data_IF_387935124586
#
_entry.id   IF_387935124586
#
_cell.length_a   1.000
_cell.length_b   1.000
_cell.length_c   1.000
_cell.angle_alpha   90.00
_cell.angle_beta   90.00
_cell.angle_gamma   90.00
#
_symmetry.space_group_name_H-M   'P 1'
#
loop_
_entity.id
_entity.type
_entity.pdbx_description
1 polymer ?
#
# COMPACT_ATOMS: atom_id res chain seq x y z
N UNK A 1 20.46 3.61 12.90
CA UNK A 1 21.61 4.77 12.83
C UNK A 1 22.22 5.18 14.11
N UNK A 2 21.43 5.55 14.83
CA UNK A 2 21.78 5.73 16.44
C UNK A 2 22.87 4.32 17.20
N UNK A 3 22.50 3.17 16.48
CA UNK A 3 23.69 2.21 16.78
C UNK A 3 25.07 2.29 16.33
N UNK A 4 24.83 2.53 14.98
CA UNK A 4 26.26 2.89 14.16
C UNK A 4 26.84 4.31 14.42
N UNK A 5 26.03 5.03 16.11
CA UNK A 5 26.66 6.65 15.97
C UNK A 5 26.19 7.59 15.13
N UNK A 6 25.11 7.56 14.33
CA UNK A 6 24.96 8.49 13.43
C UNK A 6 23.93 9.30 14.30
N UNK A 7 23.48 10.72 14.71
CA UNK A 7 22.40 11.16 15.24
C UNK A 7 21.47 11.83 13.77
N UNK A 8 20.60 10.72 13.53
CA UNK A 8 19.36 10.83 12.76
C UNK A 8 19.00 12.17 12.69
N UNK A 9 19.07 13.23 13.51
CA UNK A 9 19.14 14.05 13.23
C UNK A 9 19.94 15.16 12.89
N UNK A 10 21.08 14.87 12.68
CA UNK A 10 22.02 15.66 11.78
C UNK A 10 22.29 15.38 10.73
N UNK A 11 21.46 13.66 10.32
CA UNK A 11 21.47 13.47 8.45
C UNK A 11 21.06 14.74 7.60
N UNK A 12 21.94 15.08 6.55
CA UNK A 12 21.48 15.54 5.53
C UNK A 12 20.30 15.05 4.44
N UNK A 13 19.62 15.53 3.46
CA UNK A 13 18.80 14.98 2.68
C UNK A 13 19.44 13.43 1.99
N UNK A 14 20.78 14.06 1.64
CA UNK A 14 21.60 13.28 0.79
C UNK A 14 22.33 12.23 2.03
N UNK A 15 22.48 12.28 2.57
CA UNK A 15 23.30 11.54 3.94
C UNK A 15 21.81 9.83 3.63
N UNK A 16 20.65 10.72 4.20
CA UNK A 16 19.42 9.50 3.79
C UNK A 16 19.35 8.82 2.63
N UNK A 17 19.47 9.59 1.12
CA UNK A 17 19.26 9.01 0.07
C UNK A 17 20.53 7.99 -0.35
N UNK A 18 21.57 8.26 0.10
CA UNK A 18 22.97 7.20 0.35
C UNK A 18 22.32 5.83 1.21
N UNK A 19 21.85 6.22 2.20
CA UNK A 19 21.44 4.83 3.44
C UNK A 19 20.26 4.35 2.41
N UNK A 20 19.37 4.73 1.55
CA UNK A 20 18.43 4.09 1.00
C UNK A 20 18.83 3.00 -0.70
N UNK A 21 19.92 4.40 -0.93
CA UNK A 21 20.79 3.25 -2.16
C UNK A 21 19.61 2.75 -2.91
N UNK A 22 19.87 0.82 -3.12
CA UNK A 22 19.08 0.38 -3.78
C UNK A 22 17.96 -0.21 -3.07
N UNK A 23 17.54 0.13 -1.64
CA UNK A 23 16.50 -0.41 -1.21
C UNK A 23 15.34 -0.18 -1.34
N UNK A 24 15.17 1.19 -2.17
CA UNK A 24 14.03 1.85 -2.40
C UNK A 24 12.84 1.25 -3.40
N UNK A 25 11.90 1.70 -3.20
CA UNK A 25 10.89 1.52 -3.91
C UNK A 25 10.73 1.94 -5.45
N UNK A 26 10.47 1.36 -6.17
CA UNK A 26 10.37 2.18 -7.45
C UNK A 26 11.82 1.42 -8.25
N UNK A 27 12.16 2.30 -9.47
CA UNK A 27 13.37 1.85 -9.70
C UNK A 27 14.61 3.32 -9.71
N UNK A 28 14.43 4.14 -9.07
CA UNK A 28 15.41 5.33 -8.63
C UNK A 28 16.09 4.16 -7.68
N UNK A 29 17.35 4.63 -7.76
CA UNK A 29 18.75 4.41 -7.33
C UNK A 29 19.48 5.01 -6.61
N UNK A 30 20.32 5.31 -6.09
CA UNK A 30 21.54 6.69 -5.05
C UNK A 30 22.40 6.08 -5.09
N UNK A 31 23.33 7.00 -5.60
CA UNK A 31 24.67 6.64 -5.52
C UNK A 31 25.74 7.51 -4.95
N UNK A 32 26.79 7.69 -4.45
CA UNK A 32 27.07 6.22 -3.54
C UNK A 32 25.81 5.61 -2.70
N UNK A 33 26.23 4.22 -2.60
CA UNK A 33 25.51 3.10 -1.27
C UNK A 33 26.00 3.34 0.01
N UNK A 34 25.56 3.77 0.89
CA UNK A 34 26.44 3.74 2.23
C UNK A 34 25.26 1.81 2.34
N UNK A 35 26.61 0.98 2.32
CA UNK A 35 25.72 -0.27 2.87
C UNK A 35 26.15 -0.14 4.25
N UNK A 36 25.15 -1.18 4.92
CA UNK A 36 25.05 -1.39 6.00
C UNK A 36 25.32 -3.10 6.51
N UNK A 37 26.05 -3.65 7.18
CA UNK A 37 26.79 -4.56 7.08
C UNK A 37 25.65 -5.59 6.81
N UNK A 38 26.12 -7.30 6.09
CA UNK A 38 25.61 -7.97 5.78
C UNK A 38 24.84 -8.95 6.92
N UNK A 39 24.79 -9.45 7.42
CA UNK A 39 24.10 -11.24 8.34
C UNK A 39 23.21 -11.65 7.39
N UNK A 40 23.87 -12.69 6.71
CA UNK A 40 23.02 -14.03 6.30
C UNK A 40 22.41 -14.90 6.73
N UNK A 41 21.60 -14.79 7.59
CA UNK A 41 20.13 -15.16 8.54
C UNK A 41 19.05 -16.43 7.97
N UNK A 42 19.07 -17.80 7.85
CA UNK A 42 17.71 -18.18 8.27
C UNK A 42 16.34 -17.19 8.62
N UNK A 43 15.66 -16.45 7.87
CA UNK A 43 14.77 -15.04 9.01
C UNK A 43 13.72 -15.69 9.26
N UNK A 44 13.18 -16.25 10.30
CA UNK A 44 12.32 -16.43 11.12
C UNK A 44 11.33 -15.14 11.50
N UNK A 45 10.21 -15.62 10.64
CA UNK A 45 9.07 -13.87 10.92
C UNK A 45 8.85 -13.72 12.21
N UNK A 46 8.72 -14.35 13.11
CA UNK A 46 8.39 -14.24 14.22
C UNK A 46 9.01 -13.75 15.39
N UNK A 47 10.61 -13.82 15.12
CA UNK A 47 11.43 -12.98 16.10
C UNK A 47 11.76 -12.12 15.12
N UNK A 48 11.52 -11.96 13.75
CA UNK A 48 11.48 -9.74 13.42
C UNK A 48 10.44 -9.43 13.23
N UNK A 49 9.46 -10.16 13.81
CA UNK A 49 8.24 -9.11 14.68
C UNK A 49 8.70 -8.88 15.98
N UNK A 50 9.11 -9.74 16.68
CA UNK A 50 9.58 -9.71 17.96
C UNK A 50 10.52 -8.25 18.41
N UNK A 51 11.24 -8.71 17.53
CA UNK A 51 12.59 -7.58 17.64
C UNK A 51 11.85 -5.93 16.77
N UNK A 52 11.21 -5.59 16.34
CA UNK A 52 10.57 -4.95 15.68
C UNK A 52 9.26 -3.97 16.26
N UNK A 53 8.54 -5.26 17.13
CA UNK A 53 8.08 -4.33 18.59
C UNK A 53 8.99 -3.89 19.60
N UNK A 54 10.55 -4.22 20.06
CA UNK A 54 11.26 -3.74 20.91
C UNK A 54 11.58 -2.47 19.99
N UNK A 55 12.01 -2.51 19.00
CA UNK A 55 12.48 -0.83 18.66
C UNK A 55 11.33 -0.33 18.67
N UNK A 56 9.72 -0.12 18.63
CA UNK A 56 8.89 0.43 18.81
C UNK A 56 8.37 0.80 20.17
N UNK A 57 8.84 0.10 20.99
CA UNK A 57 8.69 0.39 22.07
C UNK A 57 10.44 1.18 22.84
N UNK A 58 10.83 1.38 21.74
CA UNK A 58 12.21 2.33 22.21
C UNK A 58 13.03 1.67 22.86
N UNK A 59 13.18 -0.16 22.95
CA UNK A 59 14.32 -1.10 23.81
C UNK A 59 15.55 -1.58 22.44
N UNK A 60 16.18 -1.85 23.13
CA UNK A 60 17.29 -2.03 22.38
C UNK A 60 16.98 -3.66 21.99
N UNK A 61 17.18 -3.75 20.55
CA UNK A 61 17.32 -4.75 19.51
C UNK A 61 18.62 -5.09 18.61
N UNK A 62 19.02 -6.28 19.08
CA UNK A 62 20.50 -6.77 18.12
C UNK A 62 20.13 -7.11 17.21
N UNK A 63 19.35 -6.74 16.54
CA UNK A 63 18.81 -7.27 14.56
C UNK A 63 18.23 -5.49 14.41
N UNK A 64 18.65 -4.61 15.03
CA UNK A 64 18.16 -3.53 14.37
C UNK A 64 18.73 -3.17 12.86
N UNK A 65 19.68 -3.50 12.84
CA UNK A 65 20.85 -3.52 11.51
C UNK A 65 20.33 -4.01 10.16
N UNK A 66 19.42 -5.57 10.63
CA UNK A 66 19.02 -6.27 9.57
C UNK A 66 17.45 -5.74 9.69
N UNK A 67 16.88 -5.26 10.65
CA UNK A 67 15.35 -4.75 10.23
C UNK A 67 15.50 -3.32 9.51
N UNK A 68 16.26 -2.71 9.82
CA UNK A 68 16.20 -1.09 8.98
C UNK A 68 16.57 -1.88 7.49
N UNK A 69 17.42 -2.49 7.17
CA UNK A 69 18.06 -3.34 5.87
C UNK A 69 16.64 -4.07 5.33
N UNK A 70 15.90 -4.53 5.66
CA UNK A 70 14.50 -5.41 5.46
C UNK A 70 13.47 -4.40 5.42
N UNK A 71 13.38 -3.34 6.35
CA UNK A 71 12.41 -2.31 5.89
C UNK A 71 12.21 -1.64 5.17
N UNK A 72 13.25 -0.96 4.45
CA UNK A 72 13.61 -0.14 3.37
C UNK A 72 12.95 1.42 3.43
N UNK A 73 12.81 1.55 2.44
CA UNK A 73 11.67 3.33 2.51
C UNK A 73 10.18 3.07 2.52
N UNK A 74 9.51 1.63 2.33
CA UNK A 74 8.25 1.77 2.91
C UNK A 74 7.65 2.87 3.60
N UNK A 75 6.64 2.85 3.08
CA UNK A 75 6.09 4.23 4.42
C UNK A 75 5.00 3.38 5.24
N UNK A 76 4.12 4.66 5.94
CA UNK A 76 3.39 3.41 7.09
C UNK A 76 3.55 3.24 8.76
N UNK A 77 2.24 3.30 9.20
CA UNK A 77 2.65 3.54 10.69
C UNK A 77 3.04 1.68 10.95
N UNK A 78 2.58 0.94 10.68
CA UNK A 78 2.81 -0.56 10.39
C UNK A 78 4.17 -0.76 10.57
N UNK A 79 4.94 -1.56 11.17
CA UNK A 79 6.50 -2.15 10.54
C UNK A 79 6.01 -3.23 9.70
N UNK A 80 7.30 -3.52 8.74
CA UNK A 80 7.01 -4.15 7.93
C UNK A 80 8.76 -4.37 7.54
N UNK A 81 8.68 -5.56 6.51
CA UNK A 81 9.89 -5.73 5.94
C UNK A 81 9.68 -5.74 4.24
N UNK A 82 10.91 -5.75 4.08
CA UNK A 82 10.74 -6.20 2.15
C UNK A 82 11.97 -7.41 1.91
N UNK A 83 11.42 -8.56 1.68
CA UNK A 83 12.41 -9.72 1.84
C UNK A 83 11.89 -10.94 0.76
N UNK A 84 13.34 -11.69 0.15
CA UNK A 84 13.22 -12.51 -0.88
C UNK A 84 12.46 -14.30 0.04
N UNK A 85 10.99 -14.33 -0.91
CA UNK A 85 10.83 -15.91 -0.53
C UNK A 85 10.04 -16.50 -1.90
N UNK A 86 11.09 -17.78 -2.02
CA UNK A 86 10.46 -18.34 -3.46
C UNK A 86 10.87 -17.44 -4.54
N UNK A 87 12.30 -17.10 -4.06
CA UNK A 87 13.26 -16.36 -5.58
C UNK A 87 12.28 -14.58 -5.34
N UNK A 88 10.67 -14.35 -5.10
CA UNK A 88 9.92 -13.70 -5.34
C UNK A 88 10.23 -12.54 -4.47
N UNK A 89 9.71 -11.17 -4.48
CA UNK A 89 9.94 -10.12 -3.43
C UNK A 89 8.80 -9.90 -2.88
N UNK A 90 8.98 -9.60 -1.21
CA UNK A 90 7.76 -9.59 -0.88
C UNK A 90 7.45 -8.65 -0.07
N UNK A 91 6.55 -7.50 0.60
CA UNK A 91 6.47 -6.78 1.68
C UNK A 91 5.75 -7.30 2.34
N UNK A 92 6.15 -7.95 3.82
CA UNK A 92 5.77 -8.32 4.99
C UNK A 92 4.68 -7.57 5.80
N UNK A 93 3.83 -7.72 6.67
CA UNK A 93 3.35 -6.44 7.75
C UNK A 93 3.39 -6.91 9.25
N UNK A 94 3.89 -6.65 10.00
CA UNK A 94 3.67 -7.48 11.51
C UNK A 94 2.57 -6.25 11.88
N UNK A 95 1.88 -7.03 13.22
CA UNK A 95 0.97 -5.72 13.69
C UNK A 95 1.75 -5.17 14.74
N UNK A 96 1.19 -3.60 14.48
CA UNK A 96 1.88 -2.70 15.76
C UNK A 96 1.06 -2.88 17.30
N UNK A 97 1.66 -2.74 18.01
CA UNK A 97 1.59 -2.84 19.56
C UNK A 97 -0.11 -2.84 19.64
N UNK A 98 -0.61 -1.92 19.28
CA UNK A 98 -1.91 -1.54 19.43
C UNK A 98 -2.56 -2.52 18.43
N UNK A 99 -2.35 -2.85 17.47
CA UNK A 99 -3.21 -4.14 16.72
C UNK A 99 -3.34 -5.39 17.47
N UNK A 100 -4.69 -5.59 17.50
CA UNK A 100 -5.13 -7.35 17.72
C UNK A 100 -4.53 -8.39 16.61
N UNK A 101 -4.44 -9.53 17.26
CA UNK A 101 -3.43 -10.74 16.82
C UNK A 101 -4.11 -11.01 15.34
N UNK A 102 -5.10 -10.52 15.57
CA UNK A 102 -5.68 -10.98 14.08
C UNK A 102 -5.79 -9.58 12.64
N UNK A 103 -4.94 -8.78 13.01
CA UNK A 103 -4.59 -8.24 11.92
C UNK A 103 -3.91 -8.12 10.57
N UNK A 104 -3.22 -9.26 10.73
CA UNK A 104 -2.87 -9.84 9.39
C UNK A 104 -3.52 -10.38 8.52
N UNK A 105 -4.25 -11.42 9.07
CA UNK A 105 -5.79 -12.26 8.51
C UNK A 105 -6.52 -10.95 8.27
N UNK A 106 -6.89 -10.11 8.64
CA UNK A 106 -8.04 -9.32 8.58
C UNK A 106 -7.73 -8.77 7.22
N UNK A 107 -6.28 -7.82 7.09
CA UNK A 107 -5.85 -7.14 5.93
C UNK A 107 -5.78 -8.70 5.04
N UNK A 108 -5.55 -9.63 5.11
CA UNK A 108 -5.51 -10.51 4.00
C UNK A 108 -6.80 -10.86 3.60
N UNK A 109 -7.98 -11.13 4.21
CA UNK A 109 -9.21 -11.06 4.11
C UNK A 109 -9.61 -9.71 3.33
N UNK A 110 -9.67 -8.74 3.63
CA UNK A 110 -9.79 -7.70 2.84
C UNK A 110 -9.26 -7.86 1.62
N UNK A 111 -7.83 -7.91 1.17
CA UNK A 111 -7.16 -7.84 0.03
C UNK A 111 -7.69 -9.29 -0.72
N UNK A 112 -8.30 -10.31 -0.33
CA UNK A 112 -8.92 -11.12 -1.50
C UNK A 112 -10.55 -10.87 -1.11
N UNK A 113 -11.36 -9.63 -0.68
CA UNK A 113 -12.43 -9.44 -0.86
C UNK A 113 -12.26 -8.41 -2.48
N UNK A 114 -11.37 -7.68 -1.84
CA UNK A 114 -10.92 -6.87 -3.22
C UNK A 114 -10.89 -7.33 -4.65
N UNK A 115 -9.92 -7.98 -4.99
CA UNK A 115 -9.99 -9.19 -5.77
C UNK A 115 -10.91 -9.87 -6.12
N UNK A 116 -11.85 -10.13 -5.57
CA UNK A 116 -13.05 -10.72 -5.60
C UNK A 116 -14.08 -9.68 -6.44
N UNK A 117 -13.74 -8.54 -5.54
CA UNK A 117 -14.66 -7.10 -6.41
C UNK A 117 -14.10 -6.63 -7.98
N UNK A 118 -13.36 -7.30 -8.20
CA UNK A 118 -12.73 -7.16 -9.93
C UNK A 118 -11.85 -5.97 -9.63
N UNK A 119 -10.75 -5.57 -8.47
CA UNK A 119 -9.90 -4.79 -8.20
C UNK A 119 -8.62 -5.43 -8.68
N UNK A 120 -7.84 -4.84 -9.35
CA UNK A 120 -6.51 -5.14 -10.14
C UNK A 120 -5.54 -5.60 -8.61
N UNK A 121 -5.00 -6.49 -7.91
CA UNK A 121 -4.29 -6.31 -6.71
C UNK A 121 -3.24 -7.56 -6.79
N UNK A 122 -1.72 -6.94 -6.30
CA UNK A 122 -0.91 -7.94 -6.11
C UNK A 122 -0.81 -9.52 -5.57
N UNK A 123 0.13 -10.37 -5.74
CA UNK A 123 -0.54 -11.40 -5.13
C UNK A 123 -0.10 -11.26 -3.42
N UNK A 124 -0.97 -12.42 -2.81
CA UNK A 124 -0.93 -11.42 -1.53
C UNK A 124 -1.18 -13.00 -0.73
N UNK A 125 -0.62 -13.15 0.40
CA UNK A 125 -0.47 -14.54 1.26
C UNK A 125 -0.66 -14.03 3.02
N UNK A 126 -1.02 -14.85 3.82
CA UNK A 126 -0.99 -14.96 5.06
C UNK A 126 -0.03 -16.47 5.36
N UNK A 127 1.38 -15.25 5.47
CA UNK A 127 2.35 -16.04 6.73
C UNK A 127 1.89 -16.69 7.88
N UNK A 128 1.93 -18.00 7.92
CA UNK A 128 2.18 -18.38 9.68
C UNK A 128 2.81 -18.21 10.66
N UNK A 129 2.12 -17.75 11.39
CA UNK A 129 3.09 -17.45 12.89
C UNK A 129 2.21 -17.74 13.81
N UNK A 130 3.52 -18.48 14.50
CA UNK A 130 3.15 -18.99 16.43
C UNK A 130 2.61 -17.81 17.33
N UNK A 131 2.87 -16.55 17.08
CA UNK A 131 2.28 -15.32 18.30
C UNK A 131 1.20 -14.65 17.86
N UNK A 132 0.27 -15.01 16.38
CA UNK A 132 -0.57 -14.35 15.93
C UNK A 132 -1.07 -15.13 14.69
N UNK A 133 -2.59 -14.94 13.85
CA UNK A 133 -3.16 -15.26 13.11
C UNK A 133 -2.64 -15.24 11.82
N UNK A 134 -1.66 -15.12 11.59
CA UNK A 134 -0.19 -14.98 10.76
C UNK A 134 0.07 -13.50 9.96
N UNK A 135 0.84 -13.34 9.20
CA UNK A 135 1.76 -12.32 8.76
C UNK A 135 1.21 -11.94 7.45
N UNK A 136 0.62 -10.50 7.17
CA UNK A 136 -0.41 -9.92 5.91
C UNK A 136 1.23 -9.68 5.09
N UNK A 137 1.12 -10.82 4.07
CA UNK A 137 1.95 -10.15 2.90
C UNK A 137 1.77 -10.12 1.65
N UNK A 138 2.28 -8.87 1.01
CA UNK A 138 2.26 -8.53 -0.75
C UNK A 138 3.25 -9.02 -1.53
N UNK A 139 3.16 -9.58 -2.76
CA UNK A 139 4.00 -9.83 -3.48
C UNK A 139 3.89 -7.79 -4.51
N UNK A 140 5.86 -7.86 -4.27
CA UNK A 140 6.22 -6.55 -4.98
C UNK A 140 5.65 -6.49 -6.24
N UNK A 141 5.04 -5.34 -6.67
CA UNK A 141 4.62 -5.02 -8.19
C UNK A 141 5.48 -3.92 -8.91
N UNK A 142 6.75 -3.40 -7.85
CA UNK A 142 7.40 -2.31 -8.35
C UNK A 142 9.08 -3.56 -8.84
N UNK A 143 8.76 -4.89 -9.01
CA UNK A 143 10.12 -5.59 -9.81
C UNK A 143 9.28 -6.83 -10.02
N UNK A 144 10.01 -6.73 -11.52
CA UNK A 144 9.73 -7.78 -12.27
C UNK A 144 11.00 -8.53 -12.64
N UNK A 145 10.58 -10.12 -13.14
CA UNK A 145 11.65 -10.80 -13.47
C UNK A 145 11.65 -11.36 -14.78
N UNK A 146 12.55 -11.27 -15.22
CA UNK A 146 12.36 -11.30 -16.56
C UNK A 146 13.95 -12.33 -17.67
N UNK A 147 13.87 -12.47 -18.66
CA UNK A 147 15.17 -13.00 -19.37
C UNK A 147 16.26 -12.28 -19.03
N UNK A 148 16.34 -11.04 -18.92
CA UNK A 148 17.59 -10.67 -18.43
C UNK A 148 17.76 -10.27 -16.91
N UNK A 149 17.26 -10.93 -15.98
CA UNK A 149 16.99 -10.72 -14.66
C UNK A 149 15.94 -9.84 -14.01
N UNK A 150 16.35 -9.54 -12.32
CA UNK A 150 15.53 -8.90 -11.92
C UNK A 150 15.47 -7.29 -12.32
N UNK A 151 14.36 -6.90 -12.40
CA UNK A 151 13.96 -5.14 -13.34
C UNK A 151 13.26 -4.64 -12.13
N UNK A 152 13.60 -3.52 -12.22
CA UNK A 152 12.95 -2.33 -10.95
C UNK A 152 11.83 -1.70 -12.08
N UNK A 153 10.80 -1.57 -11.73
CA UNK A 153 9.85 -0.59 -12.60
C UNK A 153 9.64 0.91 -11.74
N UNK A 154 9.29 1.90 -12.77
CA UNK A 154 10.11 3.34 -12.34
C UNK A 154 8.12 3.39 -12.06
N UNK A 155 8.12 3.91 -11.02
CA UNK A 155 6.63 4.13 -9.98
C UNK A 155 6.35 5.37 -9.55
N UNK A 156 5.39 6.11 -9.42
CA UNK A 156 5.49 7.13 -8.70
C UNK A 156 3.68 7.35 -7.80
N UNK A 157 3.71 7.98 -6.90
CA UNK A 157 1.89 8.25 -5.76
C UNK A 157 1.26 9.08 -6.74
N UNK A 158 0.30 9.37 -6.63
CA UNK A 158 -0.06 10.55 -6.79
C UNK A 158 -0.10 11.46 -5.61
N UNK A 159 0.63 11.51 -4.44
CA UNK A 159 0.91 12.81 -4.09
C UNK A 159 2.11 13.35 -4.64
N UNK A 160 3.03 12.34 -5.14
CA UNK A 160 4.23 12.96 -5.54
C UNK A 160 3.70 13.19 -6.85
N UNK A 161 3.14 12.94 -8.00
CA UNK A 161 2.93 13.63 -9.49
C UNK A 161 2.16 15.02 -9.23
N UNK A 162 1.03 14.74 -8.31
CA UNK A 162 0.56 16.08 -7.63
C UNK A 162 0.89 17.43 -6.30
N UNK A 163 2.42 17.09 -6.12
CA UNK A 163 3.09 17.56 -5.19
C UNK A 163 2.28 17.80 -4.01
N UNK A 164 1.70 16.72 -3.59
CA UNK A 164 0.38 17.21 -2.17
C UNK A 164 1.15 16.68 -0.66
N UNK A 165 1.18 17.63 -0.02
CA UNK A 165 1.73 17.77 1.62
C UNK A 165 0.59 16.32 1.88
N UNK A 166 0.55 14.90 2.24
CA UNK A 166 0.19 14.26 2.60
C UNK A 166 -0.56 14.31 4.14
N UNK A 167 0.13 15.03 4.78
CA UNK A 167 -0.07 15.76 6.12
C UNK A 167 -1.23 16.50 5.96
N UNK A 168 -1.28 17.27 4.96
CA UNK A 168 -2.76 17.96 5.09
C UNK A 168 -3.57 17.42 3.74
N UNK A 169 -4.53 16.96 4.10
CA UNK A 169 -5.07 15.94 3.12
C UNK A 169 -6.48 17.12 2.38
N UNK A 170 -6.15 17.36 1.28
CA UNK A 170 -6.75 18.07 0.09
C UNK A 170 -6.95 17.36 -1.35
N UNK A 171 -6.87 15.90 -1.29
CA UNK A 171 -7.13 15.22 -2.05
C UNK A 171 -8.83 14.70 -2.59
N UNK A 172 -9.36 14.75 -3.42
CA UNK A 172 -10.56 14.33 -4.10
C UNK A 172 -10.79 13.44 -5.14
N UNK A 173 -11.69 12.46 -5.15
CA UNK A 173 -11.47 11.49 -6.53
C UNK A 173 -12.12 11.45 -7.46
N UNK A 174 -12.44 12.86 -7.85
CA UNK A 174 -12.89 13.49 -8.85
C UNK A 174 -10.99 13.78 -9.68
N UNK A 175 -10.39 14.28 -9.07
CA UNK A 175 -9.15 14.54 -9.02
C UNK A 175 -7.68 12.91 -9.58
N UNK A 176 -8.33 12.32 -8.67
CA UNK A 176 -7.86 11.21 -9.00
C UNK A 176 -8.27 10.63 -10.03
N UNK A 177 -9.06 10.43 -10.46
CA UNK A 177 -9.98 10.15 -11.34
C UNK A 177 -9.48 10.96 -12.62
N UNK A 178 -9.38 12.04 -12.90
CA UNK A 178 -8.28 13.14 -14.07
C UNK A 178 -7.01 12.55 -14.16
N UNK A 179 -6.54 12.48 -12.53
CA UNK A 179 -4.97 12.25 -13.04
C UNK A 179 -4.96 10.96 -13.83
N UNK A 180 -5.78 9.68 -13.14
CA UNK A 180 -5.65 8.53 -14.10
C UNK A 180 -5.97 8.63 -15.50
N UNK A 181 -7.04 8.81 -15.71
CA UNK A 181 -7.31 9.45 -17.47
C UNK A 181 -5.82 10.08 -18.36
N UNK A 182 -5.91 10.80 -17.50
CA UNK A 182 -4.38 11.97 -18.33
C UNK A 182 -3.31 11.25 -18.12
N UNK A 183 -2.74 10.41 -17.27
CA UNK A 183 -1.70 9.31 -17.12
C UNK A 183 -1.72 8.29 -17.96
N UNK A 184 -3.06 7.39 -18.00
CA UNK A 184 -3.16 6.19 -18.91
C UNK A 184 -3.72 6.18 -19.73
N UNK A 185 -3.45 7.73 -20.51
CA UNK A 185 -4.32 8.27 -22.41
C UNK A 185 -5.09 7.42 -22.16
N UNK A 186 -6.63 7.65 -21.62
CA UNK A 186 -7.39 7.69 -21.24
C UNK A 186 -7.55 5.92 -21.23
N UNK A 187 -6.63 5.14 -20.65
CA UNK A 187 -7.13 3.50 -20.35
C UNK A 187 -8.61 3.03 -19.76
N UNK A 188 -9.68 2.89 -20.53
CA UNK A 188 -10.53 2.16 -19.84
C UNK A 188 -10.58 1.27 -18.45
N UNK A 189 -9.85 0.34 -18.82
CA UNK A 189 -9.36 -0.81 -17.44
C UNK A 189 -8.92 -0.01 -16.53
N UNK A 190 -7.68 1.24 -16.37
CA UNK A 190 -7.49 1.69 -15.34
C UNK A 190 -8.01 2.68 -14.49
N UNK A 191 -9.06 3.73 -15.53
CA UNK A 191 -10.25 4.30 -15.01
C UNK A 191 -11.12 3.67 -14.52
N UNK A 192 -11.88 2.14 -14.63
CA UNK A 192 -12.93 1.34 -13.97
C UNK A 192 -12.23 0.88 -12.34
N UNK A 193 -10.97 0.75 -12.82
CA UNK A 193 -10.06 0.23 -11.66
C UNK A 193 -10.21 1.09 -10.39
N UNK A 194 -9.70 2.38 -11.03
CA UNK A 194 -10.06 3.29 -9.82
C UNK A 194 -11.18 3.66 -9.20
N UNK A 195 -12.20 3.78 -9.65
CA UNK A 195 -13.52 3.58 -9.69
C UNK A 195 -13.75 2.71 -8.85
N UNK A 196 -13.29 1.14 -8.84
CA UNK A 196 -13.69 0.06 -8.22
C UNK A 196 -13.11 0.60 -6.34
N UNK A 197 -11.62 1.02 -6.80
CA UNK A 197 -11.49 1.49 -5.46
C UNK A 197 -11.62 2.39 -4.94
N UNK A 198 -12.38 3.82 -5.83
CA UNK A 198 -13.28 4.37 -4.64
C UNK A 198 -14.34 3.49 -4.00
N UNK A 199 -15.19 3.30 -5.33
CA UNK A 199 -16.39 2.13 -4.43
C UNK A 199 -15.96 1.57 -3.10
N UNK A 200 -14.97 0.56 -3.13
CA UNK A 200 -14.32 -0.61 -2.23
C UNK A 200 -14.33 0.46 -0.56
N UNK A 201 -13.41 1.80 -0.94
CA UNK A 201 -12.94 2.12 0.17
C UNK A 201 -14.19 2.66 0.92
N UNK A 202 -15.07 3.13 -0.03
CA UNK A 202 -16.71 4.30 0.79
C UNK A 202 -16.83 2.48 1.21
N UNK A 203 -17.12 1.83 0.61
CA UNK A 203 -18.50 0.70 0.89
C UNK A 203 -17.55 -0.65 2.41
N UNK A 204 -16.15 -0.26 2.67
CA UNK A 204 -15.07 -0.79 3.82
C UNK A 204 -14.89 -0.09 4.22
N UNK A 205 -15.27 1.11 4.78
CA UNK A 205 -15.04 2.27 5.92
C UNK A 205 -13.24 2.32 5.63
N UNK A 206 -12.42 2.42 4.84
CA UNK A 206 -11.01 2.32 4.17
C UNK A 206 -11.13 4.19 4.57
N UNK A 207 -11.18 4.78 5.74
CA UNK A 207 -10.82 6.24 5.50
C UNK A 207 -9.16 6.45 5.70
N UNK A 208 -8.04 5.35 5.59
CA UNK A 208 -6.59 5.90 5.60
C UNK A 208 -5.99 5.74 3.81
N UNK A 209 -7.32 6.57 2.97
CA UNK A 209 -7.24 6.51 1.87
C UNK A 209 -6.49 7.84 1.08
N UNK A 210 -5.12 7.92 1.60
CA UNK A 210 -4.51 8.96 1.21
C UNK A 210 -3.63 9.11 0.02
N UNK A 211 -3.10 9.82 -0.43
CA UNK A 211 -2.81 10.04 -1.69
C UNK A 211 -1.41 9.40 -2.07
N UNK A 212 -0.81 9.16 -1.37
CA UNK A 212 0.45 7.81 -1.16
C UNK A 212 -0.45 6.53 -1.44
N UNK A 213 -1.67 6.34 -1.20
CA UNK A 213 -2.05 4.68 -1.40
C UNK A 213 -2.64 4.86 -2.61
N UNK A 214 -2.48 5.70 -3.60
CA UNK A 214 -2.82 5.22 -4.84
C UNK A 214 -1.36 5.55 -6.46
N UNK A 215 -0.99 4.22 -6.77
CA UNK A 215 0.32 4.77 -7.59
C UNK A 215 0.00 4.05 -8.95
N UNK A 216 1.25 4.85 -9.68
CA UNK A 216 1.19 4.30 -10.82
C UNK A 216 2.91 4.28 -11.29
N UNK A 217 2.70 2.70 -12.36
CA UNK A 217 3.50 2.50 -13.07
C UNK A 217 3.75 2.93 -14.36
N UNK A 218 5.49 3.32 -14.68
CA UNK A 218 5.71 3.40 -16.26
C UNK A 218 6.26 2.36 -16.86
N UNK A 219 5.20 2.11 -17.81
CA UNK A 219 5.45 0.42 -19.13
C UNK A 219 6.46 1.34 -19.96
N UNK A 220 7.54 0.90 -19.98
CA UNK A 220 9.09 1.64 -21.29
C UNK A 220 8.55 0.99 -22.36
N UNK A 221 8.12 -0.20 -22.52
CA UNK A 221 7.80 -1.00 -23.55
C UNK A 221 6.82 -0.13 -24.42
N UNK A 222 5.78 0.28 -23.77
CA UNK A 222 4.48 0.98 -24.60
C UNK A 222 5.05 2.51 -24.23
N UNK A 223 5.62 3.03 -23.20
CA UNK A 223 5.59 4.80 -23.13
C UNK A 223 4.91 5.07 -22.63
N UNK A 224 4.21 4.54 -21.15
CA UNK A 224 2.97 5.10 -20.91
C UNK A 224 2.51 4.17 -19.16
N UNK A 225 1.97 5.28 -18.68
CA UNK A 225 1.35 4.89 -17.37
C UNK A 225 0.24 4.33 -17.03
N UNK A 226 0.20 3.30 -16.20
CA UNK A 226 -0.56 2.50 -15.59
C UNK A 226 -0.95 2.19 -14.14
N UNK A 227 -2.17 2.50 -13.85
CA UNK A 227 -2.22 2.02 -12.48
C UNK A 227 -1.93 1.10 -11.87
N UNK A 228 -1.37 1.06 -10.90
CA UNK A 228 -0.95 0.04 -10.26
C UNK A 228 -1.65 -1.11 -9.95
N UNK A 229 -1.43 -2.32 -9.11
CA UNK A 229 -2.30 -3.10 -8.35
C UNK A 229 -2.07 -2.12 -6.76
N UNK A 230 -3.52 -2.79 -6.15
CA UNK A 230 -4.40 -1.59 -5.36
C UNK A 230 -3.49 -2.20 -3.55
N UNK A 231 -3.10 -1.80 -3.00
CA UNK A 231 -2.44 -2.06 -1.63
C UNK A 231 -3.15 -1.14 -0.48
N UNK A 232 -3.05 -1.29 0.99
CA UNK A 232 -3.65 -0.78 2.13
C UNK A 232 -5.02 -0.75 1.98
N UNK A 233 -5.92 -1.60 1.49
CA UNK A 233 -7.39 -1.69 1.38
C UNK A 233 -8.13 -2.67 2.41
N UNK A 234 -7.75 -2.16 3.53
CA UNK A 234 -8.63 -2.38 4.78
C UNK A 234 -9.42 -1.52 5.43
N UNK A 235 -10.17 -1.89 6.59
CA UNK A 235 -11.22 -1.15 7.30
C UNK A 235 -9.60 -0.14 7.89
N UNK A 236 -10.68 0.94 8.05
CA UNK A 236 -9.24 2.61 8.66
C UNK A 236 -10.68 3.61 9.39
N UNK A 237 -10.62 3.93 10.80
CA UNK A 237 -11.61 4.88 11.10
C UNK A 237 -10.89 5.96 11.68
N UNK A 238 -9.32 6.50 10.79
CA UNK A 238 -9.07 7.40 11.16
C UNK A 238 -9.31 7.97 12.67
N UNK A 239 -8.10 9.34 12.51
CA UNK A 239 -8.44 9.87 13.75
C UNK A 239 -9.50 11.30 14.24
N UNK A 240 -10.12 11.31 12.94
CA UNK A 240 -11.57 11.94 12.59
C UNK A 240 -12.47 11.61 12.20
N UNK A 241 -12.70 10.57 11.69
CA UNK A 241 -13.93 9.59 11.22
C UNK A 241 -14.06 10.68 9.59
N UNK A 242 -13.02 10.45 8.92
CA UNK A 242 -13.60 11.25 7.73
C UNK A 242 -12.36 10.58 6.62
N UNK A 243 -12.97 10.40 5.47
CA UNK A 243 -12.13 10.02 4.46
C UNK A 243 -11.02 11.20 4.52
N UNK A 244 -9.61 10.24 3.67
CA UNK A 244 -8.62 11.18 3.52
C UNK A 244 -8.86 11.95 2.17
N UNK A 245 -9.13 11.33 1.46
CA UNK A 245 -9.85 11.71 0.18
C UNK A 245 -11.14 11.81 0.11
N UNK A 246 -11.52 12.85 -0.41
CA UNK A 246 -13.16 13.27 -0.37
C UNK A 246 -13.78 12.52 -1.67
N UNK A 247 -15.02 12.36 -1.69
CA UNK A 247 -16.05 11.70 -2.70
C UNK A 247 -16.79 12.84 -2.88
N UNK A 248 -16.47 13.74 -4.18
CA UNK A 248 -17.52 15.21 -4.43
C UNK A 248 -17.41 15.80 -3.82
N UNK A 249 -16.34 16.10 -2.76
CA UNK A 249 -16.36 16.90 -1.51
C UNK A 249 -16.75 16.25 -0.20
N UNK A 250 -17.05 15.51 -0.38
CA UNK A 250 -17.62 14.58 1.30
C UNK A 250 -16.45 13.61 1.54
N UNK A 251 -16.17 14.11 2.68
CA UNK A 251 -14.76 12.94 2.94
C UNK A 251 -15.73 12.97 4.67
N UNK A 252 -16.78 13.03 5.26
CA UNK A 252 -17.37 12.28 6.11
C UNK A 252 -18.39 11.11 6.33
N UNK A 253 -19.47 10.96 5.34
CA UNK A 253 -20.05 9.66 5.03
C UNK A 253 -20.23 9.24 3.43
N UNK A 254 -19.40 9.35 2.53
CA UNK A 254 -19.76 9.70 0.92
C UNK A 254 -20.41 8.66 0.91
N UNK A 255 -21.48 8.19 -0.33
CA UNK A 255 -22.24 7.42 -0.63
C UNK A 255 -22.77 6.75 -1.96
N UNK A 256 -23.46 6.22 -2.26
CA UNK A 256 -23.56 5.49 -3.75
C UNK A 256 -24.20 6.98 -4.37
N UNK A 257 -24.68 7.99 -3.77
CA UNK A 257 -24.99 9.26 -4.92
C UNK A 257 -23.49 10.26 -5.18
N UNK A 258 -23.05 10.34 -4.02
CA UNK A 258 -21.12 11.06 -4.32
C UNK A 258 -20.24 10.19 -5.19
N UNK A 259 -20.55 9.04 -5.18
CA UNK A 259 -19.70 8.08 -5.94
C UNK A 259 -19.83 8.12 -7.29
N UNK A 260 -21.59 7.92 -7.80
CA UNK A 260 -22.11 8.32 -8.69
C UNK A 260 -21.72 9.81 -9.58
N UNK A 261 -21.90 10.42 -8.77
CA UNK A 261 -21.18 11.93 -9.75
C UNK A 261 -19.91 11.63 -10.07
N UNK A 262 -19.19 11.30 -9.11
CA UNK A 262 -17.70 10.95 -9.37
C UNK A 262 -17.40 10.98 -10.87
N UNK A 263 -18.11 9.36 -11.06
CA UNK A 263 -17.35 8.51 -11.75
C UNK A 263 -18.50 8.86 -13.40
N UNK A 264 -19.74 9.75 -13.30
CA UNK A 264 -20.05 10.48 -14.75
C UNK A 264 -19.50 11.33 -14.61
N UNK A 265 -18.98 12.44 -13.90
CA UNK A 265 -18.28 13.51 -14.62
C UNK A 265 -17.12 13.01 -14.84
N UNK A 266 -16.43 12.19 -14.33
CA UNK A 266 -14.81 11.34 -15.66
C UNK A 266 -15.36 10.78 -16.99
N UNK A 267 -16.32 10.38 -16.85
CA UNK A 267 -17.07 10.40 -18.68
C UNK A 267 -17.22 8.48 -18.56
N UNK A 268 -17.69 8.53 -17.48
CA UNK A 268 -18.18 6.85 -17.39
C UNK A 268 -19.65 6.71 -17.75
N UNK A 269 -20.06 5.68 -18.16
CA UNK A 269 -21.50 5.71 -18.21
C UNK A 269 -22.32 5.26 -16.91
N UNK A 270 -23.55 5.73 -16.62
CA UNK A 270 -23.92 5.93 -15.47
C UNK A 270 -24.25 3.88 -14.82
N UNK A 271 -25.08 3.26 -16.10
CA UNK A 271 -24.90 1.90 -16.01
C UNK A 271 -23.60 1.14 -16.04
N UNK A 272 -22.48 1.59 -16.28
CA UNK A 272 -21.22 0.51 -15.44
C UNK A 272 -21.04 1.17 -14.31
N UNK A 273 -21.46 2.60 -13.97
CA UNK A 273 -20.86 3.09 -12.59
C UNK A 273 -21.48 1.96 -11.38
N UNK A 274 -23.26 2.56 -11.97
CA UNK A 274 -24.24 1.42 -11.05
C UNK A 274 -23.63 -0.03 -11.08
N UNK A 275 -23.39 -0.99 -12.09
CA UNK A 275 -23.57 -2.27 -11.73
C UNK A 275 -21.85 -2.36 -11.07
N UNK A 276 -21.24 -1.73 -11.48
CA UNK A 276 -19.83 -1.69 -10.76
C UNK A 276 -19.93 -1.73 -9.35
N UNK A 277 -20.88 -0.69 -8.68
CA UNK A 277 -21.19 -0.33 -7.15
C UNK A 277 -21.61 -1.36 -6.61
N UNK A 278 -22.90 -1.77 -7.23
CA UNK A 278 -23.69 -2.94 -6.86
C UNK A 278 -22.79 -4.30 -6.74
N UNK A 279 -22.11 -4.27 -7.32
CA UNK A 279 -21.05 -5.97 -7.76
C UNK A 279 -19.89 -5.87 -6.50
N UNK A 280 -19.23 -4.35 -5.99
CA UNK A 280 -18.42 -4.53 -4.85
C UNK A 280 -19.78 -4.74 -3.83
N UNK A 281 -20.48 -3.95 -3.48
CA UNK A 281 -21.57 -3.45 -2.47
C UNK A 281 -21.77 -5.15 -1.71
N UNK A 282 -22.27 -5.59 -2.67
CA UNK A 282 -22.51 -6.86 -3.00
C UNK A 282 -21.45 -8.26 -2.41
N UNK A 283 -20.04 -7.69 -2.79
CA UNK A 283 -19.03 -8.88 -2.61
C UNK A 283 -18.68 -8.39 -1.20
N UNK A 284 -18.28 -7.16 -1.00
CA UNK A 284 -18.19 -6.39 0.69
C UNK A 284 -19.38 -7.25 1.83
N UNK A 285 -20.29 -7.53 1.59
CA UNK A 285 -21.42 -7.95 2.32
C UNK A 285 -21.00 -9.38 2.54
N UNK A 286 -20.79 -9.76 1.34
CA UNK A 286 -20.89 -11.53 1.17
C UNK A 286 -19.48 -11.94 2.20
N UNK A 287 -18.26 -11.15 2.05
CA UNK A 287 -17.49 -11.52 2.37
C UNK A 287 -16.78 -10.86 3.79
N UNK A 288 -16.91 -10.13 4.01
CA UNK A 288 -16.82 -8.96 5.67
C UNK A 288 -17.71 -9.46 6.54
N UNK A 289 -19.13 -8.96 6.17
CA UNK A 289 -20.28 -9.04 7.14
C UNK A 289 -20.40 -10.41 7.33
N UNK A 290 -20.43 -11.16 6.72
CA UNK A 290 -20.76 -12.72 7.27
C UNK A 290 -19.88 -13.33 8.40
N UNK A 291 -18.24 -12.43 8.57
CA UNK A 291 -17.39 -13.15 9.15
C UNK A 291 -17.54 -12.32 10.42
N UNK A 292 -18.03 -11.48 10.68
CA UNK A 292 -18.07 -10.44 11.69
C UNK A 292 -19.34 -10.97 13.02
N UNK A 293 -20.08 -12.24 12.37
CA UNK A 293 -20.91 -12.66 13.50
C UNK A 293 -21.12 -14.15 13.87
N UNK A 294 -19.71 -14.51 13.62
CA UNK A 294 -19.35 -15.82 13.73
C UNK A 294 -18.01 -16.01 15.08
N UNK A 295 -18.11 -14.62 15.54
CA UNK A 295 -16.81 -15.08 16.64
C UNK A 295 -17.38 -13.92 17.92
#
# INVERSE_FOLDING_TARGET
LRAHKQNPDRLTVLDRLEIVGKSGMGAITYHPERTLEQTNGNTNLDELAEQCQKILNTEYSDKLDELYRLGGTSGGARPKIMTTIDEEEWIIKFPAHVDGKNAGKMEYDYSCCAKKSGITMSETRLFPSEQCDGYFGTKRFDRRIDQTGKKRIHMLTAAALLELDFEQPSLDYHSLMKLTKILTRDNTEDIENMFRRMCFNVFVHNRDDHSKNFTYLYDEEKDSWRLSPAYDLTYSSTYYGEHTTTVDGNGRNPGRKEILTVGITSGMKKEVCVDIMDQIEKCVRDCLLYTSDAA
#
